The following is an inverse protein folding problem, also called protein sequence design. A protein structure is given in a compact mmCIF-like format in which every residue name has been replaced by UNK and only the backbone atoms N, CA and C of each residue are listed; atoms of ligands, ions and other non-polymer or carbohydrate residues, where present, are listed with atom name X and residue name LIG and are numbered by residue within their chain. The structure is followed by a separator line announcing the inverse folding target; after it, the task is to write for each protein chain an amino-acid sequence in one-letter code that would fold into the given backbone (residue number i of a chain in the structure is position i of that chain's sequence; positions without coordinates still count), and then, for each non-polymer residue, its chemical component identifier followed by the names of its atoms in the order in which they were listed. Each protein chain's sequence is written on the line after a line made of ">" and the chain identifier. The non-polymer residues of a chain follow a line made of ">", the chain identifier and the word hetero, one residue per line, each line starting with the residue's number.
data_IF_796957024401
#
_entry.id   IF_796957024401
#
_cell.length_a   1.000
_cell.length_b   1.000
_cell.length_c   1.000
_cell.angle_alpha   90.00
_cell.angle_beta   90.00
_cell.angle_gamma   90.00
#
_symmetry.space_group_name_H-M   'P 1'
#
loop_
_entity.id
_entity.type
_entity.pdbx_description
1 polymer ?
#
# COMPACT_ATOMS: atom_id res chain seq x y z
N UNK A 1 13.99 0.43 36.97
CA UNK A 1 13.27 1.91 36.68
C UNK A 1 13.61 2.42 36.06
N UNK A 2 15.12 2.39 35.66
CA UNK A 2 15.92 2.74 34.50
C UNK A 2 15.21 2.48 33.39
N UNK A 3 15.48 1.16 32.88
CA UNK A 3 15.03 0.23 31.84
C UNK A 3 13.47 0.53 31.56
N UNK A 4 12.28 1.29 32.38
CA UNK A 4 11.12 1.34 32.09
C UNK A 4 11.45 2.65 31.09
N UNK A 5 11.91 3.80 31.25
CA UNK A 5 12.37 4.64 30.31
C UNK A 5 12.46 5.01 28.67
N UNK A 6 13.56 3.55 28.93
CA UNK A 6 14.02 3.33 27.52
C UNK A 6 12.86 2.65 26.98
N UNK A 7 11.96 1.64 27.90
CA UNK A 7 10.80 1.08 26.89
C UNK A 7 9.78 1.45 26.68
N UNK A 8 9.56 3.11 27.35
CA UNK A 8 8.59 4.05 26.47
C UNK A 8 9.27 4.50 25.67
N UNK A 9 10.27 5.40 25.55
CA UNK A 9 10.94 6.13 24.20
C UNK A 9 10.72 4.98 23.15
N UNK A 10 11.08 3.59 23.11
CA UNK A 10 10.83 2.60 22.00
C UNK A 10 9.79 2.61 21.74
N UNK A 11 8.63 2.23 22.46
CA UNK A 11 7.43 2.47 22.32
C UNK A 11 6.41 3.43 21.37
N UNK A 12 6.89 4.86 21.96
CA UNK A 12 6.80 6.00 21.65
C UNK A 12 7.06 5.82 19.72
N UNK A 13 8.48 5.59 20.07
CA UNK A 13 9.37 5.93 18.47
C UNK A 13 8.66 5.00 17.57
N UNK A 14 8.61 3.39 17.98
CA UNK A 14 7.67 2.28 17.41
C UNK A 14 6.11 3.19 16.67
N UNK A 15 5.40 3.63 17.91
CA UNK A 15 4.30 4.04 17.48
C UNK A 15 4.17 5.65 16.54
N UNK A 16 5.32 6.23 16.38
CA UNK A 16 5.54 7.20 14.86
C UNK A 16 5.74 6.63 14.07
N UNK A 17 6.96 5.92 14.12
CA UNK A 17 6.90 4.80 12.61
C UNK A 17 6.19 4.33 12.13
N UNK A 18 4.81 3.77 13.02
CA UNK A 18 3.60 3.10 12.08
C UNK A 18 2.49 4.21 11.98
N UNK A 19 3.06 5.60 12.22
CA UNK A 19 1.82 6.27 12.46
C UNK A 19 2.25 7.44 10.76
N UNK A 20 3.84 7.39 10.62
CA UNK A 20 4.65 7.65 9.47
C UNK A 20 4.39 6.74 8.17
N UNK A 21 4.36 5.43 8.28
CA UNK A 21 4.05 4.63 7.11
C UNK A 21 2.33 4.23 7.09
N UNK A 22 1.57 4.82 8.07
CA UNK A 22 0.76 4.54 7.61
C UNK A 22 0.09 6.15 6.82
N UNK A 23 0.67 6.99 7.09
CA UNK A 23 0.59 8.58 6.53
C UNK A 23 1.23 8.31 4.84
N UNK A 24 1.91 7.57 4.86
CA UNK A 24 3.12 7.05 3.56
C UNK A 24 1.94 6.05 3.08
N UNK A 25 1.35 5.11 3.44
CA UNK A 25 0.49 4.25 2.71
C UNK A 25 -1.05 4.92 2.20
N UNK A 26 -1.28 5.52 3.08
CA UNK A 26 -2.57 6.76 2.29
C UNK A 26 -2.58 7.56 1.11
N UNK A 27 -0.66 8.15 1.19
CA UNK A 27 -0.61 9.11 0.00
C UNK A 27 -0.25 8.15 -1.23
N UNK A 28 -0.34 6.91 -1.03
CA UNK A 28 0.36 6.12 -2.15
C UNK A 28 -0.72 5.90 -3.13
N UNK A 29 -1.84 6.66 -3.30
CA UNK A 29 -2.78 6.51 -4.20
C UNK A 29 -3.91 5.54 -4.72
N UNK A 30 -2.60 4.47 -4.00
CA UNK A 30 -3.45 2.72 -3.26
C UNK A 30 -5.24 3.04 -3.83
N UNK A 31 -5.83 3.71 -2.85
CA UNK A 31 -7.24 3.58 -2.92
C UNK A 31 -8.21 4.36 -3.95
N UNK A 32 -7.56 4.77 -5.13
CA UNK A 32 -7.90 5.32 -6.09
C UNK A 32 -8.57 4.82 -7.25
N UNK A 33 -7.81 3.71 -7.51
CA UNK A 33 -8.06 2.92 -8.10
C UNK A 33 -9.18 1.72 -7.54
N UNK A 34 -10.26 1.95 -7.76
CA UNK A 34 -11.61 1.13 -7.54
C UNK A 34 -12.24 0.00 -8.76
N UNK A 35 -12.25 0.73 -9.89
CA UNK A 35 -12.62 0.25 -11.01
C UNK A 35 -12.09 -0.75 -12.02
N UNK A 36 -10.39 -0.08 -12.13
CA UNK A 36 -9.51 -1.04 -13.35
C UNK A 36 -9.28 -2.26 -12.71
N UNK A 37 -8.88 -2.91 -11.54
CA UNK A 37 -8.69 -4.01 -11.21
C UNK A 37 -9.79 -5.28 -11.90
N UNK A 38 -11.07 -5.00 -11.85
CA UNK A 38 -12.03 -6.06 -11.94
C UNK A 38 -12.45 -5.91 -13.20
N UNK A 39 -12.35 -4.87 -14.19
CA UNK A 39 -11.98 -5.20 -15.91
C UNK A 39 -11.25 -5.15 -16.89
N UNK A 40 -9.96 -5.40 -15.88
CA UNK A 40 -8.91 -5.44 -17.12
C UNK A 40 -8.67 -7.00 -17.59
N UNK A 41 -9.12 -7.96 -16.57
CA UNK A 41 -9.44 -9.16 -17.17
C UNK A 41 -10.23 -9.49 -17.90
N UNK A 42 -11.08 -8.45 -18.59
CA UNK A 42 -12.17 -8.20 -19.63
C UNK A 42 -11.58 -7.58 -20.84
N UNK A 43 -10.46 -6.81 -20.35
CA UNK A 43 -10.08 -6.21 -21.46
C UNK A 43 -8.59 -6.83 -21.75
N UNK A 44 -7.86 -7.37 -21.06
CA UNK A 44 -6.46 -8.34 -21.68
C UNK A 44 -6.79 -9.26 -23.00
N UNK A 45 -7.60 -9.33 -23.36
CA UNK A 45 -8.41 -10.17 -24.88
C UNK A 45 -8.27 -9.51 -25.93
N UNK A 46 -8.62 -8.31 -25.81
CA UNK A 46 -8.26 -7.21 -26.80
C UNK A 46 -7.51 -6.93 -27.65
N UNK A 47 -6.36 -7.18 -26.57
CA UNK A 47 -4.85 -6.52 -27.02
C UNK A 47 -4.10 -7.78 -27.96
N UNK A 48 -4.81 -8.85 -27.91
CA UNK A 48 -4.00 -9.99 -28.35
C UNK A 48 -3.82 -9.57 -30.09
N UNK A 49 -2.46 -9.48 -30.92
CA UNK A 49 -2.61 -9.47 -31.91
C UNK A 49 -3.30 -10.62 -32.38
N UNK A 50 -3.89 -10.63 -33.22
CA UNK A 50 -4.82 -11.25 -34.10
C UNK A 50 -3.57 -11.92 -35.31
N UNK A 51 -3.30 -13.30 -34.71
CA UNK A 51 -2.26 -13.69 -35.73
C UNK A 51 -2.28 -14.30 -37.09
N UNK A 52 -2.53 -13.54 -37.61
CA UNK A 52 -3.46 -14.03 -39.09
C UNK A 52 -2.41 -14.54 -39.79
N UNK A 53 -2.65 -16.44 -39.26
CA UNK A 53 -1.91 -17.23 -39.97
C UNK A 53 -3.17 -17.87 -41.09
#
# INVERSE_FOLDING_TARGET
>A
MNIIYLLIGCSVLLALIFLAAFFWAQRSGQHDDLYTPSIRILLDDENEPVNKK
#
